data_IF_368192294535
#
_entry.id   IF_368192294535
#
_cell.length_a   1.000
_cell.length_b   1.000
_cell.length_c   1.000
_cell.angle_alpha   90.00
_cell.angle_beta   90.00
_cell.angle_gamma   90.00
#
_symmetry.space_group_name_H-M   'P 1'
#
loop_
_entity.id
_entity.type
_entity.pdbx_description
1 polymer ?
#
# COMPACT_ATOMS: atom_id res chain seq x y z
N UNK A 1 15.92 -8.52 -26.26
CA UNK A 1 16.12 -10.20 -25.08
C UNK A 1 16.92 -10.32 -24.27
N UNK A 2 18.16 -9.00 -24.13
CA UNK A 2 19.16 -9.27 -22.88
C UNK A 2 18.43 -8.78 -22.02
N UNK A 3 17.40 -7.51 -22.00
CA UNK A 3 16.69 -7.25 -20.33
C UNK A 3 15.98 -8.03 -19.97
N UNK A 4 15.00 -9.00 -20.56
CA UNK A 4 14.23 -10.05 -20.41
C UNK A 4 15.46 -11.07 -19.46
N UNK A 5 16.34 -11.49 -20.41
CA UNK A 5 17.30 -12.76 -20.06
C UNK A 5 17.79 -12.03 -18.60
N UNK A 6 18.34 -10.62 -18.50
CA UNK A 6 18.38 -10.49 -17.20
C UNK A 6 17.67 -10.41 -15.99
N UNK A 7 16.39 -10.08 -16.21
CA UNK A 7 15.51 -9.96 -15.32
C UNK A 7 14.85 -11.56 -14.87
N UNK A 8 14.88 -12.57 -15.78
CA UNK A 8 14.46 -14.03 -15.93
C UNK A 8 15.84 -14.72 -15.11
N UNK A 9 16.56 -14.28 -14.79
CA UNK A 9 18.47 -14.56 -14.57
C UNK A 9 18.05 -14.25 -12.73
N UNK A 10 17.46 -13.38 -12.14
CA UNK A 10 17.08 -12.79 -10.67
C UNK A 10 16.89 -13.50 -10.11
N UNK A 11 17.49 -13.84 -8.80
CA UNK A 11 17.02 -14.81 -7.95
C UNK A 11 15.30 -14.58 -7.47
N UNK A 12 14.75 -15.52 -7.34
CA UNK A 12 13.06 -15.58 -6.96
C UNK A 12 12.87 -14.32 -6.05
N UNK A 13 13.69 -14.65 -4.65
CA UNK A 13 13.16 -13.06 -3.51
C UNK A 13 13.65 -11.80 -4.07
N UNK A 14 14.59 -11.34 -4.98
CA UNK A 14 14.72 -10.38 -5.71
C UNK A 14 14.02 -9.79 -6.59
N UNK A 15 13.35 -10.99 -7.32
CA UNK A 15 11.93 -10.80 -8.25
C UNK A 15 10.41 -9.73 -7.27
N UNK A 16 10.52 -10.43 -5.87
CA UNK A 16 8.91 -10.72 -5.39
C UNK A 16 9.85 -8.96 -4.82
N UNK A 17 11.10 -8.79 -4.06
CA UNK A 17 11.57 -7.41 -3.18
C UNK A 17 11.11 -6.43 -4.57
N UNK A 18 11.48 -6.77 -5.49
CA UNK A 18 11.46 -5.47 -7.09
C UNK A 18 9.89 -5.45 -7.17
N UNK A 19 9.37 -6.64 -7.23
CA UNK A 19 7.73 -6.33 -7.08
C UNK A 19 6.88 -5.95 -6.70
N UNK A 20 7.45 -5.94 -5.18
CA UNK A 20 6.57 -5.30 -4.19
C UNK A 20 6.94 -4.07 -4.04
N UNK A 21 8.35 -3.12 -3.97
CA UNK A 21 8.87 -1.77 -4.68
C UNK A 21 7.55 -1.40 -5.92
N UNK A 22 7.71 -1.72 -6.90
CA UNK A 22 7.15 -1.92 -8.02
C UNK A 22 5.39 -1.46 -7.73
N UNK A 23 4.74 -2.09 -6.74
CA UNK A 23 3.12 -2.47 -6.51
C UNK A 23 3.03 -1.35 -5.38
N UNK A 24 4.28 -0.57 -5.00
CA UNK A 24 4.32 0.28 -3.85
C UNK A 24 4.21 1.66 -4.45
N UNK A 25 5.32 1.89 -5.51
CA UNK A 25 5.12 3.26 -6.39
C UNK A 25 4.02 3.37 -7.48
N UNK A 26 3.36 2.17 -8.23
CA UNK A 26 1.66 1.81 -8.50
C UNK A 26 0.60 2.89 -7.76
N UNK A 27 0.56 2.40 -6.37
CA UNK A 27 0.11 2.54 -5.25
C UNK A 27 -0.24 4.35 -5.16
N UNK A 28 1.01 4.90 -4.82
CA UNK A 28 1.26 6.32 -4.59
C UNK A 28 0.69 6.96 -6.25
N UNK A 29 0.47 6.49 -7.29
CA UNK A 29 0.22 6.94 -8.55
C UNK A 29 -1.55 6.54 -8.53
N UNK A 30 -1.83 5.52 -7.94
CA UNK A 30 -3.31 5.36 -7.96
C UNK A 30 -3.79 6.62 -6.63
N UNK A 31 -3.08 6.85 -5.64
CA UNK A 31 -3.67 7.48 -4.63
C UNK A 31 -3.81 9.04 -4.92
N UNK A 32 -2.58 9.23 -6.14
CA UNK A 32 -2.54 10.92 -6.66
C UNK A 32 -4.04 10.62 -7.56
N UNK A 33 -3.97 9.58 -8.65
CA UNK A 33 -5.08 9.30 -9.16
C UNK A 33 -6.49 9.85 -8.44
N UNK A 34 -6.96 9.04 -7.57
CA UNK A 34 -8.16 9.13 -6.95
C UNK A 34 -8.63 10.08 -5.90
N UNK A 35 -7.23 11.05 -5.39
CA UNK A 35 -7.50 12.03 -4.46
C UNK A 35 -7.51 13.60 -5.83
N UNK A 36 -7.28 13.57 -7.21
CA UNK A 36 -7.55 14.20 -8.25
C UNK A 36 -8.65 14.03 -8.80
N UNK A 37 -9.11 12.73 -9.27
CA UNK A 37 -10.69 12.31 -9.26
C UNK A 37 -11.64 12.78 -8.66
N UNK A 38 -11.49 12.66 -7.12
CA UNK A 38 -12.72 13.09 -6.25
C UNK A 38 -12.65 14.78 -6.42
N UNK A 39 -12.20 15.30 -6.46
CA UNK A 39 -12.39 16.68 -7.12
C UNK A 39 -12.98 17.57 -8.55
N UNK A 40 -12.00 16.54 -9.56
CA UNK A 40 -12.59 16.69 -11.24
C UNK A 40 -14.42 15.92 -11.01
N UNK A 41 -14.70 15.32 -10.68
CA UNK A 41 -15.77 14.13 -10.05
C UNK A 41 -16.54 15.22 -9.34
N UNK A 42 -16.68 16.00 -8.43
CA UNK A 42 -17.52 17.66 -8.25
C UNK A 42 -17.63 18.37 -9.02
N UNK A 43 -16.58 18.49 -9.72
CA UNK A 43 -17.04 19.57 -10.84
C UNK A 43 -18.01 18.89 -12.11
N UNK A 44 -17.81 17.48 -12.20
CA UNK A 44 -17.85 16.53 -13.70
C UNK A 44 -18.40 15.21 -12.97
N UNK A 45 -20.08 15.10 -12.92
CA UNK A 45 -20.05 13.48 -12.42
C UNK A 45 -19.93 12.48 -13.15
N UNK A 46 -19.89 12.84 -14.74
CA UNK A 46 -19.21 12.06 -15.80
C UNK A 46 -18.10 11.33 -15.77
N UNK A 47 -16.90 11.81 -14.63
CA UNK A 47 -15.92 10.93 -13.86
C UNK A 47 -15.87 10.25 -12.96
N UNK A 48 -17.59 9.85 -12.37
CA UNK A 48 -17.62 8.81 -11.43
C UNK A 48 -17.14 7.85 -11.70
N UNK A 49 -17.23 7.05 -12.86
CA UNK A 49 -16.87 5.47 -13.72
C UNK A 49 -15.24 5.84 -13.11
N UNK A 50 -14.35 6.24 -13.76
CA UNK A 50 -13.29 6.96 -13.59
C UNK A 50 -12.73 6.69 -12.46
N UNK A 51 -13.13 7.39 -10.93
CA UNK A 51 -12.67 7.77 -9.75
C UNK A 51 -13.22 5.92 -9.19
N UNK A 52 -14.41 4.96 -9.45
CA UNK A 52 -14.63 3.76 -8.67
C UNK A 52 -13.69 3.01 -9.54
N UNK A 53 -13.35 3.11 -10.72
CA UNK A 53 -11.85 2.00 -11.32
C UNK A 53 -11.01 2.63 -10.64
N UNK A 54 -10.23 3.38 -10.33
CA UNK A 54 -9.23 3.67 -9.68
C UNK A 54 -9.24 3.08 -8.25
N UNK A 55 -10.43 3.34 -7.58
CA UNK A 55 -10.06 3.09 -5.95
C UNK A 55 -10.54 1.44 -5.86
N UNK A 56 -10.82 0.93 -7.34
CA UNK A 56 -11.14 -0.73 -7.29
C UNK A 56 -9.57 -0.94 -7.55
N UNK A 57 -9.04 -0.55 -8.45
CA UNK A 57 -7.18 -0.61 -8.84
C UNK A 57 -6.45 -0.69 -7.87
N UNK A 58 -6.43 0.80 -6.75
CA UNK A 58 -5.86 0.87 -5.88
C UNK A 58 -5.96 -0.21 -4.50
N UNK A 59 -7.21 -0.67 -4.24
CA UNK A 59 -7.21 -1.82 -3.75
C UNK A 59 -6.85 -2.95 -3.56
N UNK A 60 -7.05 -3.31 -4.82
CA UNK A 60 -6.50 -4.35 -5.69
C UNK A 60 -4.95 -4.43 -5.94
N UNK A 61 -4.54 -3.60 -5.76
CA UNK A 61 -2.54 -2.93 -5.97
C UNK A 61 -2.59 -3.14 -4.21
N UNK A 62 -2.95 -2.55 -3.34
CA UNK A 62 -2.48 -2.73 -1.90
C UNK A 62 -2.90 -4.06 -1.33
N UNK A 63 -4.01 -4.91 -1.89
CA UNK A 63 -4.14 -6.01 -1.45
C UNK A 63 -2.69 -7.09 -1.46
N UNK A 64 -2.28 -6.59 -3.46
CA UNK A 64 -1.09 -7.64 -3.79
C UNK A 64 0.31 -7.42 -3.03
N UNK A 65 0.19 -5.82 -2.50
CA UNK A 65 1.48 -5.33 -2.01
C UNK A 65 1.71 -6.35 -0.65
N UNK A 66 0.91 -6.15 0.30
CA UNK A 66 0.26 -6.69 1.46
C UNK A 66 0.87 -8.45 1.37
N UNK A 67 0.50 -8.98 0.33
CA UNK A 67 0.97 -10.55 -0.10
C UNK A 67 2.21 -10.14 -0.28
N UNK A 68 2.65 -9.57 -1.08
CA UNK A 68 4.29 -9.71 -1.70
C UNK A 68 4.94 -9.34 -0.71
N UNK A 69 4.90 -8.55 0.46
CA UNK A 69 5.31 -8.06 1.75
C UNK A 69 5.66 -8.90 2.71
N UNK A 70 4.76 -9.97 2.74
CA UNK A 70 4.22 -10.99 3.70
C UNK A 70 5.03 -11.71 2.82
N UNK A 71 5.22 -12.14 1.28
CA UNK A 71 6.41 -13.30 0.79
C UNK A 71 7.85 -13.12 1.14
N UNK A 72 7.95 -11.72 1.08
CA UNK A 72 9.29 -11.17 1.51
C UNK A 72 9.67 -11.21 3.20
N UNK A 73 8.62 -11.48 3.54
CA UNK A 73 8.82 -11.96 5.12
C UNK A 73 9.32 -13.32 5.41
N UNK A 74 9.05 -14.37 4.69
CA UNK A 74 9.63 -15.60 4.99
C UNK A 74 10.75 -15.21 5.30
N UNK A 75 11.45 -15.13 4.23
CA UNK A 75 13.07 -15.15 4.49
C UNK A 75 14.02 -14.46 5.46
N UNK A 76 13.02 -12.91 5.83
CA UNK A 76 13.38 -12.32 7.20
C UNK A 76 13.38 -12.87 8.14
N UNK A 77 12.35 -13.60 8.15
CA UNK A 77 11.87 -14.34 9.78
C UNK A 77 12.87 -15.72 9.76
N UNK A 78 13.38 -16.25 8.19
CA UNK A 78 13.98 -17.19 8.71
C UNK A 78 14.96 -17.60 9.67
N UNK A 79 15.37 -19.04 10.23
CA UNK A 79 17.01 -19.37 10.59
C UNK A 79 18.24 -18.41 10.42
N UNK A 80 18.87 -17.74 10.54
CA UNK A 80 19.47 -16.98 10.78
C UNK A 80 19.53 -16.07 9.35
N UNK A 81 18.28 -15.09 9.40
CA UNK A 81 17.70 -14.22 8.62
C UNK A 81 17.93 -12.98 8.87
N UNK A 82 17.36 -11.44 8.80
CA UNK A 82 17.89 -10.15 8.84
C UNK A 82 17.32 -9.79 11.02
N UNK A 83 15.84 -10.78 10.72
CA UNK A 83 15.35 -10.72 12.26
C UNK A 83 16.13 -11.09 13.35
N UNK A 84 16.95 -12.59 13.06
CA UNK A 84 17.53 -12.87 14.17
C UNK A 84 19.24 -11.85 13.95
N UNK A 85 19.73 -11.39 13.50
CA UNK A 85 20.93 -10.65 13.36
C UNK A 85 19.79 -8.89 14.68
N UNK A 86 18.89 -8.86 13.92
CA UNK A 86 18.28 -7.10 14.67
C UNK A 86 18.18 -7.58 16.26
N UNK A 87 17.59 -8.59 16.44
CA UNK A 87 17.30 -9.15 17.96
C UNK A 87 18.94 -9.54 19.05
N UNK A 88 19.61 -9.93 18.17
CA UNK A 88 21.04 -10.15 18.68
C UNK A 88 21.68 -9.14 19.40
N UNK A 89 21.09 -8.00 18.72
CA UNK A 89 21.95 -6.57 19.18
C UNK A 89 21.08 -5.68 20.33
N UNK A 90 21.37 -5.79 21.55
CA UNK A 90 20.48 -4.32 22.22
C UNK A 90 20.04 -3.38 21.45
N UNK A 91 21.10 -2.86 20.74
CA UNK A 91 20.42 -1.51 20.40
C UNK A 91 19.56 -1.71 18.73
N UNK A 92 19.66 -2.22 18.71
CA UNK A 92 18.71 -2.58 17.48
C UNK A 92 17.29 -3.73 17.44
N UNK A 93 17.28 -4.17 19.06
CA UNK A 93 16.59 -5.25 18.88
C UNK A 93 14.79 -4.55 18.97
N UNK A 94 14.77 -2.97 19.49
CA UNK A 94 13.28 -2.30 19.31
C UNK A 94 13.01 -2.30 17.90
N UNK A 95 14.18 -2.31 16.67
CA UNK A 95 13.53 -2.41 15.43
C UNK A 95 12.61 -3.50 14.57
N UNK A 96 12.87 -4.63 15.84
CA UNK A 96 11.74 -5.61 15.41
C UNK A 96 10.86 -5.69 16.30
N UNK A 97 11.18 -5.70 17.67
CA UNK A 97 9.96 -5.97 18.34
C UNK A 97 8.65 -4.52 18.55
N UNK A 98 9.48 -3.52 17.71
CA UNK A 98 7.86 -2.44 18.07
C UNK A 98 8.22 -2.29 16.65
N UNK A 99 8.70 -1.64 16.22
CA UNK A 99 8.84 -0.80 14.86
C UNK A 99 8.30 -1.85 13.60
N UNK A 100 8.97 -2.91 13.68
CA UNK A 100 8.50 -4.10 12.77
C UNK A 100 7.06 -4.97 13.05
N UNK A 101 7.02 -4.99 14.29
CA UNK A 101 5.49 -5.47 14.18
C UNK A 101 4.54 -4.54 14.15
N UNK A 102 4.86 -3.47 14.92
CA UNK A 102 3.45 -2.04 14.52
C UNK A 102 3.45 -2.07 12.88
N UNK A 103 4.58 -2.47 11.73
CA UNK A 103 4.07 -2.02 10.44
C UNK A 103 3.45 -3.39 10.10
N UNK A 104 3.36 -4.68 10.87
CA UNK A 104 3.16 -5.59 9.88
C UNK A 104 1.26 -5.05 10.04
N UNK A 105 1.07 -5.03 11.59
CA UNK A 105 -0.94 -4.40 11.69
C UNK A 105 -1.51 -3.43 11.52
N UNK A 106 -0.34 -2.56 11.04
CA UNK A 106 -0.74 -1.52 10.19
C UNK A 106 -1.13 -1.36 8.46
N UNK A 107 -0.19 -2.05 8.47
CA UNK A 107 -0.70 -2.62 6.75
C UNK A 107 -1.78 -2.97 6.56
N UNK A 108 -2.48 -3.51 7.18
CA UNK A 108 -3.46 -4.40 6.84
C UNK A 108 -4.98 -2.93 7.24
N UNK A 109 -4.83 -1.71 6.87
CA UNK A 109 -5.41 -0.99 7.71
C UNK A 109 -6.48 -0.23 6.37
N UNK A 110 -4.70 0.26 5.37
CA UNK A 110 -5.06 0.69 4.19
C UNK A 110 -5.89 0.10 3.38
N UNK A 111 -5.95 -1.53 2.48
CA UNK A 111 -6.56 -2.00 1.73
C UNK A 111 -8.42 -1.79 2.52
N UNK A 112 -8.56 -2.40 3.69
CA UNK A 112 -10.05 -2.19 4.00
C UNK A 112 -10.75 -0.69 4.37
N UNK A 113 -10.19 0.29 4.56
CA UNK A 113 -9.94 2.05 4.11
C UNK A 113 -10.27 2.14 2.83
N UNK A 114 -9.58 1.27 1.67
CA UNK A 114 -9.84 1.88 0.74
C UNK A 114 -11.09 1.15 0.15
N UNK A 115 -11.21 0.18 0.38
CA UNK A 115 -12.41 -0.70 0.32
C UNK A 115 -13.48 -0.09 0.73
N UNK A 116 -13.58 0.32 1.50
CA UNK A 116 -14.94 1.22 2.15
C UNK A 116 -15.04 2.10 1.34
N UNK A 117 -13.75 3.38 0.92
CA UNK A 117 -14.63 4.32 0.16
C UNK A 117 -15.02 4.41 -1.27
N UNK A 118 -14.24 2.60 -1.95
CA UNK A 118 -14.87 2.35 -3.32
C UNK A 118 -16.40 1.71 -3.14
N UNK A 119 -17.13 1.08 -2.16
CA UNK A 119 -18.10 0.39 -1.79
C UNK A 119 -19.20 1.83 -1.76
N UNK A 120 -18.17 3.21 -1.12
CA UNK A 120 -19.04 4.35 -0.72
C UNK A 120 -19.09 5.00 -1.92
N UNK A 121 -18.26 5.45 -3.09
CA UNK A 121 -18.47 5.63 -4.25
C UNK A 121 -19.22 4.73 -5.23
N UNK A 122 -19.50 3.35 -5.47
CA UNK A 122 -20.05 2.49 -6.06
C UNK A 122 -21.81 2.80 -5.51
N UNK A 123 -21.75 2.70 -4.82
CA UNK A 123 -23.53 2.96 -4.32
C UNK A 123 -23.95 4.42 -4.62
N UNK A 124 -23.43 5.52 -4.12
CA UNK A 124 -23.71 6.61 -4.76
C UNK A 124 -23.91 7.02 -6.51
N UNK A 125 -22.71 6.34 -6.82
CA UNK A 125 -22.91 6.01 -8.49
C UNK A 125 -23.10 7.87 -8.94
N UNK A 126 -24.22 7.72 -9.80
CA UNK A 126 -24.50 9.32 -10.20
C UNK A 126 -25.44 9.92 -9.34
N UNK A 127 -25.22 10.02 -8.11
CA UNK A 127 -26.32 10.46 -6.71
C UNK A 127 -24.44 11.20 -6.09
N UNK A 128 -23.75 11.01 -6.14
CA UNK A 128 -22.45 11.42 -5.63
C UNK A 128 -22.14 12.93 -5.34
N UNK A 129 -22.67 13.43 -6.15
CA UNK A 129 -22.79 15.08 -6.23
C UNK A 129 -23.78 15.99 -5.09
N UNK A 130 -24.99 14.45 -4.92
CA UNK A 130 -25.94 15.38 -3.99
C UNK A 130 -25.51 15.77 -3.05
N UNK A 131 -26.34 16.97 -2.49
CA UNK A 131 -26.05 17.49 -1.20
C UNK A 131 -26.48 16.80 -0.10
N UNK A 132 -27.35 16.03 -0.20
CA UNK A 132 -27.87 15.20 0.78
C UNK A 132 -26.67 13.75 1.43
N UNK A 133 -25.87 13.82 0.58
CA UNK A 133 -24.84 12.87 0.96
C UNK A 133 -23.52 13.28 0.83
N UNK A 134 -23.37 14.98 1.40
CA UNK A 134 -21.85 15.23 1.67
C UNK A 134 -21.34 14.71 2.60
N UNK A 135 -21.69 14.26 2.89
CA UNK A 135 -20.72 13.67 4.65
C UNK A 135 -20.47 12.25 4.34
N UNK A 136 -21.01 11.20 3.19
CA UNK A 136 -20.63 10.15 2.57
C UNK A 136 -19.70 10.12 1.61
N UNK A 137 -19.35 11.56 0.46
CA UNK A 137 -18.24 12.10 -0.31
C UNK A 137 -17.47 12.61 0.54
N UNK A 138 -17.49 13.25 1.51
CA UNK A 138 -16.74 13.46 2.11
C UNK A 138 -15.55 12.34 3.06
N UNK A 139 -16.40 11.73 3.43
CA UNK A 139 -15.94 10.18 3.78
C UNK A 139 -14.69 9.33 3.02
N UNK A 140 -14.54 9.63 1.96
CA UNK A 140 -14.15 8.98 0.41
C UNK A 140 -12.66 9.46 0.37
N UNK A 141 -12.96 11.25 0.61
CA UNK A 141 -11.42 11.80 0.36
C UNK A 141 -10.65 11.88 1.78
N UNK A 142 -11.70 11.69 2.89
CA UNK A 142 -11.05 11.37 4.12
C UNK A 142 -10.00 10.08 4.16
N UNK A 143 -11.17 8.70 3.75
CA UNK A 143 -10.26 7.56 3.26
C UNK A 143 -9.56 7.65 2.54
N UNK A 144 -9.11 8.24 1.44
CA UNK A 144 -7.79 8.17 0.56
C UNK A 144 -6.91 9.09 1.57
N UNK A 145 -6.97 9.76 1.86
CA UNK A 145 -6.12 10.72 3.17
C UNK A 145 -5.09 10.02 3.63
N UNK A 146 -6.14 8.88 4.95
CA UNK A 146 -6.07 8.50 5.89
C UNK A 146 -5.12 7.25 5.86
N UNK A 147 -5.25 6.45 4.77
CA UNK A 147 -4.59 5.25 3.97
C UNK A 147 -3.56 5.78 3.56
N UNK A 148 -3.27 6.70 2.79
CA UNK A 148 -1.97 7.20 2.05
C UNK A 148 -1.12 7.44 3.03
N UNK A 149 -1.42 8.04 4.28
CA UNK A 149 -0.48 8.63 5.72
C UNK A 149 -0.25 7.34 6.18
N UNK A 150 -0.92 5.89 6.25
CA UNK A 150 -0.64 4.49 6.76
C UNK A 150 0.18 4.16 5.95
N UNK A 151 0.00 4.17 4.91
CA UNK A 151 0.82 3.72 3.65
C UNK A 151 2.93 4.15 3.69
N UNK A 152 2.64 5.48 3.88
CA UNK A 152 3.50 6.21 4.15
C UNK A 152 4.69 5.59 5.81
N UNK A 153 3.53 5.63 6.42
CA UNK A 153 4.16 5.02 7.70
C UNK A 153 4.58 3.98 7.76
N UNK A 154 4.44 3.43 7.50
CA UNK A 154 4.61 2.01 6.61
C UNK A 154 5.66 1.56 6.18
N UNK A 155 5.79 2.69 4.81
CA UNK A 155 6.94 2.44 4.18
C UNK A 155 8.30 3.45 4.81
N UNK A 156 7.85 4.29 5.69
CA UNK A 156 9.19 4.66 6.49
C UNK A 156 9.60 3.48 7.62
N UNK A 157 8.55 2.66 8.45
CA UNK A 157 8.97 1.96 9.28
C UNK A 157 9.79 1.00 8.26
N UNK A 158 9.15 0.17 6.78
CA UNK A 158 10.11 -0.84 6.67
C UNK A 158 11.31 -0.37 6.29
N UNK A 159 11.59 1.05 5.53
CA UNK A 159 13.22 1.63 5.43
C UNK A 159 13.85 1.66 6.49
N UNK A 160 13.62 2.10 7.57
CA UNK A 160 14.52 2.03 9.08
C UNK A 160 14.46 0.62 8.80
N UNK A 161 13.89 -0.31 9.26
CA UNK A 161 14.60 -2.05 9.57
C UNK A 161 15.25 -2.18 8.14
N UNK A 162 14.73 -2.04 6.94
CA UNK A 162 15.91 -2.89 6.05
C UNK A 162 17.20 -1.84 5.94
N UNK A 163 17.56 -0.98 5.98
CA UNK A 163 18.54 -0.05 6.41
C UNK A 163 19.08 -0.73 7.69
N UNK A 164 19.17 -1.05 8.89
CA UNK A 164 19.48 -1.34 9.52
C UNK A 164 20.03 -3.47 9.71
N UNK A 165 19.05 -3.96 8.50
CA UNK A 165 19.36 -5.47 8.48
C UNK A 165 18.72 -5.19 6.58
N UNK A 166 19.56 -5.43 5.89
CA UNK A 166 19.33 -5.34 4.71
C UNK A 166 18.69 -7.11 4.13
N UNK A 167 17.58 -7.39 3.67
CA UNK A 167 17.06 -8.33 3.07
C UNK A 167 17.89 -8.60 1.64
N UNK A 168 18.83 -9.47 1.76
CA UNK A 168 20.05 -9.99 0.19
C UNK A 168 19.00 -9.94 -0.61
#
# INVERSE_FOLDING_TARGET
MEVFSKLLGLPFWEKLVDLHGLLAMVSLVLFGAGIILYFVVLKSGNFIKWLKTVLLFLFADLVLLDIAGLSVYIPYRAPGGPRSYLISQEETAWLHGIIFEHKEFLAFAPPLIILTAFLVVRVLGKNFNDQSVSYLRRSVIFSLLVSLVFVLVVAAEAVLVTKAAPVG
#
